data_IF_173268107214
#
_entry.id   IF_173268107214
#
_cell.length_a   1.000
_cell.length_b   1.000
_cell.length_c   1.000
_cell.angle_alpha   90.00
_cell.angle_beta   90.00
_cell.angle_gamma   90.00
#
_symmetry.space_group_name_H-M   'P 1'
#
loop_
_entity.id
_entity.type
_entity.pdbx_description
1 polymer ?
#
# COMPACT_ATOMS: atom_id res chain seq x y z
N UNK A 1 -38.42 0.63 -6.13
CA UNK A 1 -38.16 2.28 -5.64
C UNK A 1 -36.54 2.45 -6.23
N UNK A 2 -36.24 2.93 -6.87
CA UNK A 2 -35.42 3.14 -7.43
C UNK A 2 -34.42 4.15 -6.48
N UNK A 3 -33.56 4.10 -6.03
CA UNK A 3 -32.62 4.95 -5.13
C UNK A 3 -32.16 6.24 -5.71
N UNK A 4 -32.82 7.48 -5.45
CA UNK A 4 -32.27 8.52 -5.47
C UNK A 4 -30.60 8.75 -6.43
N UNK A 5 -30.26 8.95 -7.24
CA UNK A 5 -29.02 9.09 -7.87
C UNK A 5 -27.81 10.43 -7.10
N UNK A 6 -27.76 10.32 -6.22
CA UNK A 6 -26.54 11.25 -5.22
C UNK A 6 -25.65 11.49 -7.11
N UNK A 7 -25.47 12.60 -7.27
CA UNK A 7 -24.16 12.92 -8.05
C UNK A 7 -22.84 12.46 -7.33
N UNK A 8 -22.34 11.37 -8.22
CA UNK A 8 -21.46 10.39 -7.83
C UNK A 8 -20.49 12.14 -8.31
N UNK A 9 -19.72 12.47 -7.33
CA UNK A 9 -18.60 13.28 -7.48
C UNK A 9 -17.20 12.51 -8.31
N UNK A 10 -17.68 12.82 -9.46
CA UNK A 10 -16.58 12.27 -10.53
C UNK A 10 -15.26 12.07 -10.18
N UNK A 11 -14.65 13.26 -9.67
CA UNK A 11 -12.98 12.89 -9.07
C UNK A 11 -12.42 12.27 -7.87
N UNK A 12 -13.22 12.28 -7.03
CA UNK A 12 -13.22 12.23 -5.55
C UNK A 12 -14.49 11.52 -4.46
N UNK A 13 -14.27 9.89 -5.04
CA UNK A 13 -15.80 9.56 -4.31
C UNK A 13 -14.85 9.51 -2.66
N UNK A 14 -16.31 8.66 -1.81
CA UNK A 14 -16.25 9.21 -0.41
C UNK A 14 -14.39 8.66 -0.31
N UNK A 15 -13.91 7.20 -0.39
CA UNK A 15 -12.93 6.68 -0.18
C UNK A 15 -11.94 7.09 -0.40
N UNK A 16 -11.75 7.19 -1.63
CA UNK A 16 -10.19 8.00 -1.93
C UNK A 16 -10.44 9.36 -1.71
N UNK A 17 -11.13 10.17 -1.14
CA UNK A 17 -11.19 11.44 -0.62
C UNK A 17 -10.76 11.32 0.84
N UNK A 18 -11.36 10.62 1.76
CA UNK A 18 -11.05 10.22 2.92
C UNK A 18 -9.21 10.29 3.07
N UNK A 19 -8.69 8.55 2.12
CA UNK A 19 -7.73 8.31 2.57
C UNK A 19 -6.46 9.35 1.51
N UNK A 20 -7.15 10.74 0.78
CA UNK A 20 -5.87 11.64 0.38
C UNK A 20 -6.52 12.45 1.56
N UNK A 21 -7.26 12.90 1.94
CA UNK A 21 -7.30 13.91 3.07
C UNK A 21 -6.24 13.38 4.23
N UNK A 22 -6.35 12.07 4.55
CA UNK A 22 -6.03 11.84 6.00
C UNK A 22 -4.64 11.55 5.97
N UNK A 23 -3.85 10.80 4.26
CA UNK A 23 -2.43 10.88 4.28
C UNK A 23 -1.77 12.80 4.66
N UNK A 24 -2.16 13.66 3.34
CA UNK A 24 -2.01 15.31 3.96
C UNK A 24 -2.03 15.56 5.09
N UNK A 25 -3.67 15.47 6.07
CA UNK A 25 -3.45 15.42 7.27
C UNK A 25 -2.20 15.57 8.20
N UNK A 26 -2.15 13.70 7.68
CA UNK A 26 -0.95 13.23 8.56
C UNK A 26 0.49 13.96 8.37
N UNK A 27 0.79 13.87 6.98
CA UNK A 27 1.74 14.61 6.93
C UNK A 27 2.53 15.52 7.11
N UNK A 28 1.29 16.79 7.43
CA UNK A 28 1.24 17.58 7.71
C UNK A 28 1.35 17.76 9.20
N UNK A 29 1.14 16.86 9.88
CA UNK A 29 1.47 16.59 11.27
C UNK A 29 2.78 16.14 11.50
N UNK A 30 3.63 15.34 10.77
CA UNK A 30 4.98 15.04 10.64
C UNK A 30 5.91 16.16 10.27
N UNK A 31 5.30 16.74 9.81
CA UNK A 31 6.21 17.88 10.12
C UNK A 31 6.68 18.93 10.87
N UNK A 32 6.06 18.72 11.59
CA UNK A 32 6.28 19.39 12.93
C UNK A 32 6.77 18.23 14.33
N UNK A 33 6.28 17.15 13.83
CA UNK A 33 6.19 15.74 14.78
C UNK A 33 7.16 14.30 14.23
N UNK A 34 7.46 14.85 13.20
CA UNK A 34 8.04 13.33 12.77
C UNK A 34 8.67 12.33 13.75
N UNK A 35 9.27 12.07 14.74
CA UNK A 35 9.76 11.82 15.21
C UNK A 35 9.04 10.40 16.38
N UNK A 36 8.25 11.38 17.16
CA UNK A 36 7.33 10.27 17.58
C UNK A 36 6.34 10.11 16.95
N UNK A 37 6.01 10.60 15.75
CA UNK A 37 4.82 9.93 14.94
C UNK A 37 5.70 8.75 14.27
N UNK A 38 7.24 8.92 13.55
CA UNK A 38 7.79 7.51 13.52
C UNK A 38 8.14 6.52 14.72
N UNK A 39 8.01 7.04 15.70
CA UNK A 39 8.62 6.17 16.96
C UNK A 39 6.85 4.68 16.86
N UNK A 40 5.62 5.96 16.94
CA UNK A 40 4.83 4.89 17.56
C UNK A 40 4.03 4.29 16.51
N UNK A 41 4.25 5.10 15.34
CA UNK A 41 2.97 4.41 13.57
C UNK A 41 3.72 3.87 13.28
N UNK A 42 5.16 4.01 12.43
CA UNK A 42 5.87 3.30 11.68
C UNK A 42 5.88 1.77 12.20
N UNK A 43 5.84 0.91 10.99
CA UNK A 43 6.03 -0.53 11.19
C UNK A 43 7.24 -0.62 11.79
N UNK A 44 7.32 -1.41 12.76
CA UNK A 44 8.86 -1.93 13.26
C UNK A 44 8.91 -3.20 13.51
N UNK A 45 10.50 -3.78 13.37
CA UNK A 45 10.57 -5.55 12.85
C UNK A 45 10.34 -5.80 14.34
N UNK A 46 9.42 -7.66 14.44
CA UNK A 46 9.57 -7.69 15.42
C UNK A 46 11.22 -8.63 16.00
N UNK A 47 11.28 -8.72 17.39
CA UNK A 47 12.97 -8.82 17.74
C UNK A 47 13.99 -7.75 17.86
N UNK A 48 13.10 -6.51 17.64
CA UNK A 48 14.39 -5.39 18.19
C UNK A 48 14.15 -5.54 19.04
N UNK A 49 15.79 -5.41 19.97
CA UNK A 49 16.28 -4.80 21.10
C UNK A 49 15.80 -3.64 21.27
N UNK A 50 15.44 -3.45 22.52
CA UNK A 50 15.57 -2.07 23.11
C UNK A 50 16.56 -0.94 23.32
N UNK A 51 17.72 -1.41 23.00
CA UNK A 51 18.65 -0.80 23.01
C UNK A 51 20.14 -1.33 22.06
N UNK A 52 20.32 -0.11 21.07
CA UNK A 52 21.38 -0.86 19.91
C UNK A 52 22.51 0.43 20.43
N UNK A 53 23.97 -0.25 19.75
CA UNK A 53 24.87 0.38 19.89
C UNK A 53 25.19 1.12 18.30
N UNK A 54 25.13 2.53 18.16
CA UNK A 54 25.08 3.22 16.95
C UNK A 54 26.16 3.95 17.08
N UNK A 55 27.24 3.97 16.19
CA UNK A 55 28.30 5.40 16.47
C UNK A 55 28.74 5.44 17.72
N UNK A 56 29.18 4.64 18.58
CA UNK A 56 29.41 4.58 19.94
C UNK A 56 28.35 4.83 20.46
N UNK A 57 27.27 5.48 20.77
CA UNK A 57 26.47 5.67 21.16
C UNK A 57 24.82 4.99 21.62
N UNK A 58 24.23 4.28 22.97
CA UNK A 58 23.17 3.72 23.42
C UNK A 58 22.12 4.27 22.92
N UNK A 59 21.32 3.74 21.47
CA UNK A 59 20.25 4.26 20.90
C UNK A 59 19.10 3.38 21.39
N UNK A 60 17.87 3.94 21.91
CA UNK A 60 16.25 3.11 21.96
C UNK A 60 16.08 2.95 20.53
N UNK A 61 15.03 1.72 20.69
CA UNK A 61 14.57 1.34 19.57
C UNK A 61 13.13 0.82 19.66
N UNK A 62 12.40 1.50 19.04
CA UNK A 62 10.81 1.27 19.50
C UNK A 62 10.47 0.05 18.95
N UNK A 63 9.96 -1.14 19.71
CA UNK A 63 9.26 -2.22 19.22
C UNK A 63 7.51 -2.38 18.59
N UNK A 64 7.45 -3.37 17.77
CA UNK A 64 6.30 -3.66 17.29
C UNK A 64 5.28 -3.45 18.08
N UNK A 65 4.42 -2.92 17.70
CA UNK A 65 2.46 -2.97 17.95
C UNK A 65 1.57 -3.13 17.13
N UNK A 66 0.70 -3.50 17.35
CA UNK A 66 -0.33 -4.17 16.23
C UNK A 66 -0.97 -3.33 15.36
N UNK A 67 -1.18 -1.97 15.85
CA UNK A 67 -1.51 -1.44 15.08
C UNK A 67 -0.98 -0.18 14.18
N UNK A 68 0.36 -0.66 14.17
CA UNK A 68 1.60 -0.30 13.36
C UNK A 68 1.67 -0.76 11.68
N UNK A 69 0.48 -1.71 11.82
CA UNK A 69 0.18 -2.84 10.45
C UNK A 69 -1.05 -2.14 9.68
N UNK A 70 -1.30 -1.25 10.51
CA UNK A 70 -2.33 -0.45 9.88
C UNK A 70 -1.50 1.32 9.91
N UNK A 71 -1.49 1.89 10.53
CA UNK A 71 -0.84 3.30 10.57
C UNK A 71 0.66 3.69 9.92
N UNK A 72 1.28 2.21 9.86
CA UNK A 72 2.62 3.11 8.99
C UNK A 72 1.77 3.53 7.54
N UNK A 73 0.83 2.98 6.86
CA UNK A 73 0.26 3.18 5.60
C UNK A 73 -0.50 4.88 5.33
N UNK A 74 0.02 5.35 6.40
CA UNK A 74 -0.52 6.76 6.60
C UNK A 74 1.17 7.59 6.59
N UNK A 75 1.94 7.50 7.26
CA UNK A 75 3.21 7.86 7.17
C UNK A 75 3.77 8.06 5.84
N UNK A 76 4.81 9.17 5.87
CA UNK A 76 5.86 9.60 4.20
C UNK A 76 7.01 9.77 4.21
N UNK A 77 7.84 9.33 3.96
CA UNK A 77 9.29 9.46 3.92
C UNK A 77 9.77 11.05 3.38
N UNK A 78 8.68 11.77 3.04
CA UNK A 78 8.82 12.93 2.20
C UNK A 78 8.16 13.29 1.30
N UNK A 79 8.08 14.68 0.88
CA UNK A 79 6.96 15.15 -0.17
C UNK A 79 6.71 14.49 -1.79
N UNK A 80 7.93 13.96 -2.29
CA UNK A 80 7.72 13.51 -3.30
C UNK A 80 6.94 11.87 -2.96
N UNK A 81 7.62 11.06 -2.30
CA UNK A 81 6.90 10.28 -1.56
C UNK A 81 5.54 10.16 -1.37
N UNK A 82 4.92 10.65 -0.60
CA UNK A 82 3.72 11.64 -0.60
C UNK A 82 3.22 11.61 -2.18
N UNK A 83 3.71 12.44 -2.46
CA UNK A 83 2.59 12.95 -3.82
C UNK A 83 2.34 11.67 -4.76
N UNK A 84 3.17 10.64 -5.29
CA UNK A 84 3.49 9.60 -6.34
C UNK A 84 2.57 8.71 -5.40
N UNK A 85 2.17 8.36 -4.02
CA UNK A 85 1.09 7.54 -3.66
C UNK A 85 -0.25 8.36 -3.58
N UNK A 86 0.20 9.27 -3.47
CA UNK A 86 -1.84 9.76 -3.87
C UNK A 86 -2.18 10.10 -5.33
N UNK A 87 -1.29 10.51 -6.14
CA UNK A 87 -1.69 10.64 -7.19
C UNK A 87 -1.99 9.37 -7.92
N UNK A 88 -1.14 7.97 -7.96
CA UNK A 88 -1.63 6.80 -7.89
C UNK A 88 -2.81 6.25 -7.58
N UNK A 89 -3.08 6.53 -6.43
CA UNK A 89 -4.50 5.92 -5.57
C UNK A 89 -5.09 6.72 -6.30
N UNK A 90 -4.96 8.31 -6.53
CA UNK A 90 -6.31 8.73 -7.18
C UNK A 90 -6.49 8.53 -8.42
N UNK A 91 -5.61 8.39 -9.19
CA UNK A 91 -5.41 8.06 -10.77
C UNK A 91 -6.45 6.76 -10.66
N UNK A 92 -5.87 5.64 -10.43
CA UNK A 92 -6.62 4.23 -10.56
C UNK A 92 -7.61 3.81 -9.53
N UNK A 93 -7.55 4.64 -8.27
CA UNK A 93 -8.49 4.02 -7.07
C UNK A 93 -9.77 5.03 -7.66
N UNK A 94 -10.03 5.92 -8.37
CA UNK A 94 -10.76 6.49 -8.53
C UNK A 94 -11.95 5.69 -9.29
N UNK A 95 -11.38 4.88 -10.27
CA UNK A 95 -11.99 4.47 -11.18
C UNK A 95 -12.60 2.92 -10.79
N UNK A 96 -11.78 2.37 -10.10
CA UNK A 96 -11.83 1.17 -8.91
C UNK A 96 -13.03 1.41 -7.99
N UNK A 97 -13.25 2.43 -7.23
CA UNK A 97 -13.83 2.90 -6.46
C UNK A 97 -15.92 3.18 -7.37
N UNK A 98 -16.12 3.65 -8.22
CA UNK A 98 -16.69 3.88 -9.31
C UNK A 98 -17.03 2.51 -9.26
N UNK A 99 -16.29 1.55 -9.70
CA UNK A 99 -16.84 0.25 -10.37
C UNK A 99 -17.34 -0.77 -9.30
N UNK A 100 -16.52 -0.41 -7.89
CA UNK A 100 -16.99 -1.75 -7.26
C UNK A 100 -18.08 -1.08 -6.02
N UNK A 101 -17.80 0.34 -5.72
CA UNK A 101 -18.72 1.02 -4.70
C UNK A 101 -17.81 1.11 -3.73
N UNK A 102 -17.98 2.35 -2.87
CA UNK A 102 -17.12 2.41 -1.76
C UNK A 102 -16.37 1.71 -0.62
N UNK A 103 -17.26 0.68 -0.41
CA UNK A 103 -17.37 -0.42 0.97
C UNK A 103 -16.29 -1.62 0.13
N UNK A 104 -16.72 -1.96 -1.22
CA UNK A 104 -15.68 -2.96 -1.56
C UNK A 104 -14.54 -2.28 -1.73
N UNK A 105 -14.23 -1.18 -1.81
CA UNK A 105 -12.54 -0.34 -2.41
C UNK A 105 -12.50 -0.63 -0.70
N UNK A 106 -13.13 -0.01 0.28
CA UNK A 106 -12.30 0.30 1.62
C UNK A 106 -11.97 -1.11 2.14
N UNK A 107 -12.74 -2.19 1.70
CA UNK A 107 -12.44 -3.39 1.93
C UNK A 107 -11.06 -3.48 1.41
N UNK A 108 -10.82 -3.88 0.05
CA UNK A 108 -9.69 -4.15 -0.71
C UNK A 108 -8.81 -3.17 -0.14
N UNK A 109 -8.86 -2.01 0.20
CA UNK A 109 -7.43 -1.13 -0.16
C UNK A 109 -7.17 -1.67 1.92
N UNK A 110 -7.94 -1.86 2.59
CA UNK A 110 -7.58 -2.70 3.94
C UNK A 110 -7.07 -3.59 3.94
N UNK A 111 -7.32 -4.58 3.31
CA UNK A 111 -6.90 -6.27 2.98
C UNK A 111 -5.14 -6.00 2.33
N UNK A 112 -5.01 -5.10 1.25
CA UNK A 112 -3.54 -4.86 0.91
C UNK A 112 -2.65 -4.07 1.40
N UNK A 113 -3.23 -3.24 2.48
CA UNK A 113 -2.30 -2.52 3.46
C UNK A 113 -2.06 -3.18 4.56
N UNK A 114 -3.09 -4.37 5.01
CA UNK A 114 -2.72 -4.88 6.10
C UNK A 114 -1.81 -6.46 5.60
N UNK A 115 -1.89 -6.44 4.58
CA UNK A 115 -1.41 -7.78 4.00
C UNK A 115 0.50 -7.45 3.49
N UNK A 116 0.12 -6.10 2.92
CA UNK A 116 1.62 -5.82 3.09
C UNK A 116 2.54 -5.61 3.98
N UNK A 117 1.53 -4.65 5.33
CA UNK A 117 2.17 -4.87 6.75
C UNK A 117 2.90 -6.12 7.13
N UNK A 118 2.17 -7.19 6.97
CA UNK A 118 2.22 -8.46 7.75
C UNK A 118 3.62 -9.15 6.77
N UNK A 119 3.86 -8.90 5.29
CA UNK A 119 4.76 -9.16 4.88
C UNK A 119 6.02 -8.78 5.06
N UNK A 120 5.68 -7.64 4.98
CA UNK A 120 6.77 -6.40 5.72
C UNK A 120 7.48 -6.79 6.49
N UNK A 121 6.55 -7.25 7.80
CA UNK A 121 6.80 -7.11 9.36
C UNK A 121 8.10 -8.61 9.11
N UNK A 122 7.30 -9.66 8.67
CA UNK A 122 8.05 -10.80 8.25
C UNK A 122 9.75 -10.79 7.61
N UNK A 123 9.72 -9.85 6.99
CA UNK A 123 10.93 -9.04 6.08
C UNK A 123 11.94 -9.13 6.81
N UNK A 124 11.65 -7.39 7.39
CA UNK A 124 12.17 -6.97 8.42
C UNK A 124 12.75 -7.14 9.44
N UNK A 125 11.78 -8.27 10.18
CA UNK A 125 11.99 -8.66 11.02
C UNK A 125 13.04 -9.98 10.73
N UNK A 126 13.41 -10.54 10.14
CA UNK A 126 14.51 -11.48 9.55
C UNK A 126 15.76 -10.62 9.09
N UNK A 127 15.45 -9.16 8.80
CA UNK A 127 16.82 -8.23 8.77
C UNK A 127 17.75 -8.09 10.27
N UNK A 128 16.47 -8.04 11.08
CA UNK A 128 17.22 -7.65 12.51
C UNK A 128 18.32 -9.14 12.76
N UNK A 129 18.28 -10.28 12.66
CA UNK A 129 19.08 -11.10 12.48
C UNK A 129 20.95 -10.82 12.00
N UNK A 130 20.42 -9.78 10.72
CA UNK A 130 21.61 -9.24 10.09
C UNK A 130 22.07 -7.84 11.29
N UNK A 131 21.38 -7.36 12.02
CA UNK A 131 21.42 -6.45 12.57
C UNK A 131 21.53 -5.35 11.92
N UNK A 132 20.38 -4.83 10.54
CA UNK A 132 19.55 -4.10 10.01
C UNK A 132 18.54 -3.95 10.89
N UNK A 133 18.06 -2.61 11.69
CA UNK A 133 16.92 -2.33 12.16
C UNK A 133 16.32 -1.41 11.20
N UNK A 134 15.32 -1.29 10.80
CA UNK A 134 14.94 -0.03 10.24
C UNK A 134 13.02 0.20 10.09
N UNK A 135 12.25 1.35 10.36
CA UNK A 135 11.25 1.07 10.25
C UNK A 135 10.22 1.37 8.86
N UNK A 136 9.49 0.74 8.69
CA UNK A 136 8.62 0.77 7.17
C UNK A 136 7.49 1.68 7.40
N UNK A 137 7.17 2.84 6.41
CA UNK A 137 6.07 3.47 6.27
C UNK A 137 6.03 3.91 4.77
N UNK A 138 4.89 4.16 4.35
CA UNK A 138 3.92 4.56 3.41
C UNK A 138 2.69 3.92 3.02
N UNK A 139 1.77 4.65 1.92
CA UNK A 139 0.61 3.91 1.29
C UNK A 139 1.07 2.64 0.22
N UNK A 140 2.02 2.84 -0.17
CA UNK A 140 2.66 2.46 -0.84
C UNK A 140 2.06 0.79 -1.13
N UNK A 141 2.05 -0.23 0.08
CA UNK A 141 1.17 -1.08 -0.09
C UNK A 141 0.12 -1.67 -0.17
N UNK A 142 -0.93 -0.63 -0.36
CA UNK A 142 -2.12 -0.15 -0.45
C UNK A 142 -2.24 -0.03 -2.37
N UNK A 143 -0.93 1.03 -2.20
CA UNK A 143 -1.46 1.33 -3.94
C UNK A 143 -0.77 0.46 -4.82
N UNK A 144 -0.07 -0.56 -4.37
CA UNK A 144 0.14 -1.57 -5.33
C UNK A 144 -0.90 -2.52 -5.22
N UNK A 145 -1.56 -2.78 -4.90
CA UNK A 145 -2.96 -3.37 -4.73
C UNK A 145 -3.90 -2.60 -5.20
N UNK A 146 -4.12 -1.83 -5.29
CA UNK A 146 -5.24 -0.81 -6.22
C UNK A 146 -4.06 -1.05 -7.61
N UNK A 147 -3.08 -1.03 -8.03
CA UNK A 147 -2.44 -1.13 -9.08
C UNK A 147 -2.77 -2.45 -9.73
N UNK A 148 -2.70 -3.18 -8.69
CA UNK A 148 -3.16 -4.50 -9.43
C UNK A 148 -4.53 -4.92 -9.72
N UNK A 149 -5.73 -4.75 -9.08
CA UNK A 149 -6.76 -4.68 -8.93
C UNK A 149 -7.64 -3.82 -10.58
N UNK A 150 -6.33 -2.63 -10.61
CA UNK A 150 -6.79 -1.90 -11.83
C UNK A 150 -6.24 -2.35 -13.10
N UNK A 151 -5.18 -3.40 -13.00
CA UNK A 151 -4.46 -4.29 -14.32
C UNK A 151 -5.39 -5.26 -14.76
N UNK A 152 -6.13 -5.82 -13.86
CA UNK A 152 -6.92 -7.17 -13.76
C UNK A 152 -8.64 -6.77 -13.98
N UNK A 153 -8.82 -5.51 -14.13
CA UNK A 153 -10.48 -4.94 -14.42
C UNK A 153 -10.26 -4.39 -14.92
N UNK A 154 -8.82 -3.35 -15.97
CA UNK A 154 -9.25 -2.46 -16.87
C UNK A 154 -7.92 -3.02 -17.70
N UNK A 155 -7.95 -4.52 -18.27
CA UNK A 155 -6.36 -4.89 -18.84
C UNK A 155 -5.68 -3.86 -19.40
N UNK A 156 -6.64 -3.82 -20.69
CA UNK A 156 -6.11 -2.85 -21.83
C UNK A 156 -6.35 -1.58 -22.08
N UNK A 157 -6.74 -1.19 -21.09
CA UNK A 157 -6.33 0.62 -20.38
C UNK A 157 -4.99 1.05 -20.67
N UNK A 158 -4.86 2.26 -21.89
CA UNK A 158 -3.36 3.06 -21.44
C UNK A 158 -2.84 3.59 -20.58
N UNK A 159 -2.45 3.35 -19.29
CA UNK A 159 -1.61 4.27 -18.69
C UNK A 159 -0.48 4.69 -19.49
N UNK A 160 -0.65 6.04 -18.92
CA UNK A 160 0.39 7.50 -19.18
C UNK A 160 0.94 7.82 -17.86
N UNK A 161 2.30 7.80 -17.53
CA UNK A 161 2.92 7.90 -16.52
C UNK A 161 3.38 9.12 -16.67
N UNK A 162 3.89 9.94 -15.34
CA UNK A 162 4.51 11.49 -15.80
C UNK A 162 5.34 11.96 -15.72
N UNK A 163 6.29 10.48 -15.36
CA UNK A 163 7.99 10.52 -16.16
C UNK A 163 8.31 9.70 -17.12
N UNK A 164 7.40 9.00 -17.81
CA UNK A 164 7.48 8.23 -18.82
C UNK A 164 5.93 8.39 -19.55
N UNK A 165 6.19 9.23 -20.59
CA UNK A 165 5.03 9.92 -21.55
C UNK A 165 4.75 8.41 -22.62
N UNK A 166 4.72 7.62 -22.31
CA UNK A 166 4.59 6.21 -23.38
C UNK A 166 3.02 5.43 -22.92
N UNK A 167 2.21 5.64 -23.68
CA UNK A 167 1.13 4.69 -23.20
C UNK A 167 1.39 3.35 -22.95
N UNK A 168 0.97 2.45 -21.85
CA UNK A 168 1.45 1.40 -21.59
C UNK A 168 0.27 0.72 -21.50
N UNK A 169 -0.10 -1.16 -21.72
CA UNK A 169 -1.75 -1.12 -21.45
C UNK A 169 -1.91 -1.29 -20.29
N UNK A 170 -2.35 -1.46 -19.14
CA UNK A 170 -2.29 -1.97 -17.71
C UNK A 170 -1.99 -3.20 -17.65
N UNK A 171 -2.53 -3.94 -18.20
CA UNK A 171 -1.76 -5.55 -17.73
C UNK A 171 -0.32 -5.78 -17.71
N UNK A 172 0.47 -4.57 -18.91
CA UNK A 172 1.91 -5.51 -18.92
C UNK A 172 2.82 -4.45 -18.15
N UNK A 173 1.77 -2.97 -17.39
CA UNK A 173 2.77 -2.35 -17.05
C UNK A 173 2.76 -3.26 -15.25
N UNK A 174 2.00 -3.39 -15.00
CA UNK A 174 1.53 -4.63 -13.71
C UNK A 174 2.54 -5.50 -13.73
N UNK A 175 2.66 -6.47 -14.81
CA UNK A 175 3.40 -7.28 -14.83
C UNK A 175 4.78 -7.36 -14.89
N UNK A 176 5.12 -5.61 -15.33
CA UNK A 176 6.62 -5.25 -15.75
C UNK A 176 6.81 -4.78 -14.16
N UNK A 177 6.28 -3.96 -13.80
CA UNK A 177 6.52 -3.12 -12.39
C UNK A 177 6.39 -4.63 -11.13
N UNK A 178 5.13 -5.52 -11.34
CA UNK A 178 5.66 -6.57 -10.31
C UNK A 178 6.73 -7.60 -10.06
N UNK A 179 7.22 -7.53 -11.46
CA UNK A 179 8.38 -8.14 -11.64
C UNK A 179 9.75 -7.37 -11.38
N UNK A 180 9.49 -5.98 -11.56
CA UNK A 180 10.62 -4.77 -10.79
C UNK A 180 10.97 -5.36 -9.45
N UNK A 181 9.75 -5.27 -8.79
CA UNK A 181 9.60 -5.06 -7.30
C UNK A 181 10.60 -6.61 -6.59
N UNK A 182 10.13 -7.22 -7.27
CA UNK A 182 10.79 -9.07 -7.19
C UNK A 182 12.15 -9.13 -7.29
N UNK A 183 12.42 -8.23 -8.80
CA UNK A 183 14.21 -7.96 -8.75
C UNK A 183 14.13 -7.69 -7.75
N UNK A 184 14.28 -6.12 -7.45
CA UNK A 184 14.44 -5.47 -6.78
C UNK A 184 14.81 -5.53 -5.56
N UNK A 185 13.59 -6.18 -4.78
CA UNK A 185 13.47 -6.91 -3.17
C UNK A 185 14.60 -8.02 -2.84
N UNK A 186 15.09 -8.87 -4.41
CA UNK A 186 15.94 -10.09 -4.24
C UNK A 186 17.54 -9.16 -3.61
N UNK A 187 17.78 -8.20 -4.98
CA UNK A 187 18.78 -7.77 -5.58
C UNK A 187 19.33 -6.77 -4.17
N UNK A 188 18.26 -6.15 -3.28
CA UNK A 188 18.65 -4.70 -2.66
C UNK A 188 19.26 -3.94 -3.37
N UNK A 189 18.63 -3.62 -4.78
CA UNK A 189 19.49 -3.17 -5.66
C UNK A 189 18.87 -1.06 -5.56
N UNK A 190 17.61 -0.96 -4.71
CA UNK A 190 17.08 0.17 -3.94
C UNK A 190 16.45 0.29 -2.58
N UNK A 191 17.96 1.18 -2.22
CA UNK A 191 17.80 0.70 -0.38
C UNK A 191 16.59 1.67 0.02
N UNK A 192 15.98 1.48 0.95
CA UNK A 192 15.45 2.22 1.86
C UNK A 192 13.99 2.09 0.84
N UNK A 193 13.44 1.15 0.12
CA UNK A 193 12.62 1.12 0.06
C UNK A 193 11.99 -0.87 -0.36
N UNK A 194 10.61 -0.27 0.55
CA UNK A 194 9.67 -1.71 1.23
C UNK A 194 9.00 -2.53 0.03
N UNK A 195 10.21 -2.94 -1.08
CA UNK A 195 9.27 -3.67 -2.04
C UNK A 195 9.15 -5.08 -2.00
N UNK A 196 9.11 -5.73 -0.84
CA UNK A 196 8.07 -6.84 0.04
C UNK A 196 6.83 -6.06 0.32
N UNK A 197 6.78 -5.14 0.79
CA UNK A 197 5.54 -4.53 1.06
C UNK A 197 4.49 -3.99 -0.16
N UNK A 198 5.22 -3.85 -1.26
CA UNK A 198 4.67 -3.93 -2.39
C UNK A 198 3.84 -4.85 -2.91
N UNK A 199 4.90 -6.05 -3.25
CA UNK A 199 4.65 -7.54 -3.55
C UNK A 199 3.31 -8.10 -2.64
N UNK A 200 3.49 -7.44 -1.16
CA UNK A 200 2.24 -8.04 -0.18
C UNK A 200 1.20 -7.55 -0.41
N UNK A 201 1.14 -6.30 -1.18
CA UNK A 201 -0.44 -5.59 -1.09
C UNK A 201 -0.60 -6.09 -2.03
N UNK A 202 0.17 -6.11 -3.57
CA UNK A 202 -0.44 -6.97 -4.41
C UNK A 202 -0.64 -8.72 -4.76
N UNK A 203 -0.24 -9.54 -3.14
CA UNK A 203 -0.45 -10.92 -3.29
C UNK A 203 -1.66 -11.01 -2.16
N UNK A 204 -2.06 -10.11 -1.47
CA UNK A 204 -3.21 -10.02 -0.63
C UNK A 204 -4.22 -9.56 -1.49
N UNK A 205 -4.11 -8.37 -2.54
CA UNK A 205 -5.16 -8.47 -3.29
C UNK A 205 -5.39 -9.01 -4.37
N UNK A 206 -4.60 -10.11 -4.69
CA UNK A 206 -5.01 -10.54 -5.77
C UNK A 206 -5.93 -11.94 -4.88
N UNK A 207 -5.32 -12.17 -4.22
CA UNK A 207 -6.22 -13.14 -2.97
C UNK A 207 -7.58 -12.44 -2.92
N UNK A 208 -7.66 -11.85 -2.69
CA UNK A 208 -9.30 -10.80 -2.57
C UNK A 208 -9.83 -11.27 -3.51
N UNK A 209 -9.13 -10.83 -4.61
CA UNK A 209 -10.15 -10.61 -6.09
C UNK A 209 -10.49 -12.44 -6.53
N UNK A 210 -9.19 -13.18 -6.10
CA UNK A 210 -9.93 -14.65 -6.36
C UNK A 210 -11.14 -15.52 -5.37
N UNK A 211 -10.66 -14.65 -4.29
CA UNK A 211 -12.14 -15.04 -3.35
C UNK A 211 -13.49 -14.53 -3.81
N UNK A 212 -13.33 -13.16 -4.17
CA UNK A 212 -14.60 -12.78 -4.71
C UNK A 212 -15.34 -13.57 -5.74
N UNK A 213 -13.85 -13.81 -6.84
CA UNK A 213 -14.81 -14.24 -8.05
C UNK A 213 -14.65 -15.50 -7.33
N UNK A 214 -14.93 -16.53 -6.28
CA UNK A 214 -15.00 -17.96 -6.32
C UNK A 214 -13.74 -19.20 -6.67
N UNK A 215 -12.84 -18.40 -6.91
CA UNK A 215 -11.53 -19.48 -7.62
C UNK A 215 -10.93 -19.46 -6.42
N UNK A 216 -11.23 -19.46 -5.25
CA UNK A 216 -10.46 -19.99 -4.08
C UNK A 216 -11.19 -21.27 -3.51
N UNK A 217 -10.45 -22.35 -2.91
CA UNK A 217 -11.14 -23.36 -2.54
C UNK A 217 -12.39 -22.96 -1.14
N UNK A 218 -12.09 -21.93 -0.95
CA UNK A 218 -13.25 -20.93 0.09
C UNK A 218 -14.07 -20.15 -0.63
N UNK A 219 -15.36 -20.55 -0.79
CA UNK A 219 -16.24 -19.05 -1.42
C UNK A 219 -16.43 -18.24 -0.90
N UNK A 220 -16.77 -17.10 -1.22
CA UNK A 220 -17.65 -16.47 -0.64
C UNK A 220 -18.68 -17.10 -0.80
N UNK A 221 -20.03 -16.54 0.07
CA UNK A 221 -21.92 -16.86 0.02
C UNK A 221 -22.35 -16.54 -1.22
N UNK A 222 -21.96 -15.22 -1.73
CA UNK A 222 -22.46 -14.88 -3.26
C UNK A 222 -21.19 -14.33 -3.91
N UNK A 223 -20.86 -14.94 -5.17
CA UNK A 223 -19.86 -13.78 -5.89
C UNK A 223 -19.89 -12.04 -5.78
N UNK A 224 -19.25 -11.59 -5.80
CA UNK A 224 -18.96 -10.10 -6.25
C UNK A 224 -18.49 -9.83 -7.17
N UNK A 225 -17.95 -10.88 -8.27
CA UNK A 225 -17.42 -10.31 -9.65
C UNK A 225 -17.36 -11.70 -10.18
N UNK A 226 -17.78 -11.52 -11.83
CA UNK A 226 -18.04 -12.64 -12.99
C UNK A 226 -17.22 -12.41 -14.31
N UNK A 227 -16.33 -11.87 -13.98
CA UNK A 227 -15.37 -11.48 -14.70
C UNK A 227 -13.87 -12.09 -14.61
#
# INVERSE_FOLDING_TARGET
MIDSQQPRSLLFPPVIRFLLIANVGIFLLQLVAFEPLLVHFALWPLGTPEVIEQNGELAWVPSFQLWQLLTYGFLHGGLLHLFLNLFAMWMLGVQLEHAWGSRLFAIYYLVCVLGAGLIQLGVASYSVTGAEIYPTIGASGGVFGILLAFGMMFPNQRLVFLLLPVPIRAKYFVIAYGAFELLAGITGTTAGVAHFAHLGGMFFGLLLIQYWRGRLPIKPRNRVFWW
#
